data_IF_884002750743
#
_entry.id   IF_884002750743
#
_cell.length_a   1.000
_cell.length_b   1.000
_cell.length_c   1.000
_cell.angle_alpha   90.00
_cell.angle_beta   90.00
_cell.angle_gamma   90.00
#
_symmetry.space_group_name_H-M   'P 1'
#
loop_
_entity.id
_entity.type
_entity.pdbx_description
1 polymer ?
#
# COMPACT_ATOMS: atom_id res chain seq x y z
N UNK A 1 -0.06 1.88 -10.19
CA UNK A 1 0.90 0.99 -9.55
C UNK A 1 2.05 2.12 -8.95
N UNK A 2 2.50 2.98 -9.76
CA UNK A 2 3.77 3.27 -9.04
C UNK A 2 4.12 4.40 -7.97
N UNK A 3 2.47 5.56 -8.10
CA UNK A 3 2.06 5.92 -7.30
C UNK A 3 2.15 5.92 -5.79
N UNK A 4 1.10 5.05 -5.90
CA UNK A 4 0.87 3.99 -4.42
C UNK A 4 1.49 3.65 -4.00
N UNK A 5 2.54 3.01 -4.37
CA UNK A 5 3.67 2.36 -3.84
C UNK A 5 4.76 3.00 -3.27
N UNK A 6 5.26 4.46 -3.80
CA UNK A 6 5.82 5.78 -3.45
C UNK A 6 5.12 5.99 -2.50
N UNK A 7 3.68 6.65 -2.07
CA UNK A 7 3.14 7.20 -0.37
C UNK A 7 3.10 6.29 0.39
N UNK A 8 2.78 4.95 -0.33
CA UNK A 8 2.77 3.81 1.00
C UNK A 8 4.53 3.88 1.79
N UNK A 9 5.81 3.24 0.49
CA UNK A 9 6.83 4.47 1.13
C UNK A 9 7.10 4.77 1.86
N UNK A 10 7.34 6.32 1.76
CA UNK A 10 7.08 7.59 2.00
C UNK A 10 6.00 7.25 3.54
N UNK A 11 5.11 6.84 3.63
CA UNK A 11 4.15 6.98 4.86
C UNK A 11 4.72 5.89 5.67
N UNK A 12 5.58 4.67 5.71
CA UNK A 12 6.41 3.75 6.26
C UNK A 12 7.45 4.06 7.06
N UNK A 13 8.37 5.04 6.25
CA UNK A 13 9.36 6.15 6.30
C UNK A 13 9.14 7.06 7.57
N UNK A 14 8.36 8.08 7.35
CA UNK A 14 7.74 8.33 8.29
C UNK A 14 7.27 8.30 9.49
N UNK A 15 6.26 7.13 9.24
CA UNK A 15 6.16 7.10 10.68
C UNK A 15 6.61 5.83 11.51
N UNK A 16 7.90 5.55 11.22
CA UNK A 16 9.26 4.99 11.70
C UNK A 16 10.84 6.05 12.23
N UNK A 17 10.18 7.57 12.16
CA UNK A 17 11.22 8.16 12.28
C UNK A 17 12.73 7.73 11.45
N UNK A 18 12.70 7.31 9.81
CA UNK A 18 13.69 6.95 9.51
C UNK A 18 14.57 5.62 9.40
N UNK A 19 13.95 4.86 10.34
CA UNK A 19 14.34 3.11 10.16
C UNK A 19 14.15 2.78 9.27
N UNK A 20 14.85 1.69 9.15
CA UNK A 20 15.68 0.68 7.54
C UNK A 20 13.90 0.54 7.01
N UNK A 21 13.71 0.70 6.08
CA UNK A 21 12.20 0.41 5.56
C UNK A 21 12.45 -1.24 5.28
N UNK A 22 11.42 -2.10 5.93
CA UNK A 22 11.34 -3.27 6.07
C UNK A 22 10.72 -3.82 4.36
N UNK A 23 11.44 -3.79 3.36
CA UNK A 23 11.39 -4.13 2.18
C UNK A 23 10.04 -5.65 2.08
N UNK A 24 10.70 -6.55 2.95
CA UNK A 24 9.45 -8.03 2.58
C UNK A 24 8.07 -7.34 3.36
N UNK A 25 7.56 -6.29 4.22
CA UNK A 25 6.70 -6.05 4.60
C UNK A 25 5.79 -5.05 3.67
N UNK A 26 6.77 -4.28 2.85
CA UNK A 26 6.21 -3.38 1.64
C UNK A 26 5.82 -4.26 0.84
N UNK A 27 6.69 -5.02 0.28
CA UNK A 27 6.23 -6.40 -0.90
C UNK A 27 4.87 -6.84 -0.46
N UNK A 28 4.48 -7.23 0.58
CA UNK A 28 3.59 -8.28 1.00
C UNK A 28 2.42 -7.18 1.22
N UNK A 29 2.32 -5.58 1.61
CA UNK A 29 1.38 -5.10 1.41
C UNK A 29 0.72 -4.76 0.21
N UNK A 30 2.22 -4.38 -0.82
CA UNK A 30 1.51 -4.42 -2.40
C UNK A 30 0.79 -5.99 -2.66
N UNK A 31 1.55 -6.77 -2.78
CA UNK A 31 0.82 -7.75 -2.92
C UNK A 31 -0.84 -8.00 -2.83
N UNK A 32 -1.02 -7.81 -1.03
CA UNK A 32 -2.31 -8.27 -0.67
C UNK A 32 -3.36 -6.94 -1.34
N UNK A 33 -2.47 -5.52 -1.75
CA UNK A 33 -3.54 -4.73 -2.02
C UNK A 33 -3.73 -4.86 -3.81
N UNK A 34 -2.89 -5.44 -4.20
CA UNK A 34 -3.28 -6.18 -6.03
C UNK A 34 -4.56 -7.05 -5.88
N UNK A 35 -4.12 -7.91 -4.76
CA UNK A 35 -5.44 -8.93 -4.70
C UNK A 35 -6.87 -8.43 -4.50
N UNK A 36 -6.65 -7.66 -3.30
CA UNK A 36 -8.06 -6.68 -2.60
C UNK A 36 -8.66 -6.58 -4.31
N UNK A 37 -7.67 -5.47 -4.89
CA UNK A 37 -8.08 -4.90 -6.01
C UNK A 37 -8.86 -5.98 -7.27
N UNK A 38 -8.19 -6.89 -7.32
CA UNK A 38 -8.40 -8.16 -8.48
C UNK A 38 -9.77 -8.73 -8.02
N UNK A 39 -9.89 -9.17 -6.72
CA UNK A 39 -11.25 -9.45 -5.80
C UNK A 39 -12.17 -9.03 -6.13
N UNK A 40 -12.14 -7.35 -5.77
CA UNK A 40 -12.90 -6.57 -5.89
C UNK A 40 -13.37 -6.02 -7.13
N UNK A 41 -12.82 -6.08 -8.40
CA UNK A 41 -12.71 -5.68 -9.83
C UNK A 41 -12.61 -3.97 -9.63
N UNK A 42 -11.63 -3.89 -8.95
CA UNK A 42 -11.56 -2.07 -8.70
C UNK A 42 -10.30 -1.48 -9.46
N UNK A 43 -9.98 -0.39 -9.62
CA UNK A 43 -8.88 0.47 -10.35
C UNK A 43 -7.89 0.83 -9.07
N UNK A 44 -6.71 0.75 -9.20
CA UNK A 44 -5.79 1.49 -8.62
C UNK A 44 -5.70 2.84 -8.56
N UNK A 45 -6.60 3.46 -7.72
CA UNK A 45 -6.93 4.76 -7.58
C UNK A 45 -6.88 5.25 -5.58
N UNK A 46 -6.28 6.80 -5.64
CA UNK A 46 -5.90 6.43 -4.13
C UNK A 46 -7.33 6.70 -3.42
N UNK A 47 -8.24 6.75 -3.55
CA UNK A 47 -9.96 6.51 -3.03
C UNK A 47 -9.67 4.90 -2.89
N UNK A 48 -9.47 4.23 -3.59
CA UNK A 48 -9.44 2.64 -3.48
C UNK A 48 -8.40 2.10 -2.23
N UNK A 49 -7.32 2.62 -2.58
CA UNK A 49 -6.56 2.57 -1.61
C UNK A 49 -6.98 2.93 -0.27
N UNK A 50 -7.40 3.72 -0.10
CA UNK A 50 -7.81 4.51 1.28
C UNK A 50 -8.93 3.59 1.26
N UNK A 51 -9.93 3.03 1.11
CA UNK A 51 -10.94 1.96 0.83
C UNK A 51 -10.70 0.46 1.66
N UNK A 52 -9.13 -0.03 0.98
CA UNK A 52 -8.45 -1.00 1.19
C UNK A 52 -7.83 -0.56 2.79
N UNK A 53 -7.00 0.10 2.91
CA UNK A 53 -6.54 0.62 4.34
C UNK A 53 -7.89 0.64 5.47
N UNK A 54 -9.25 1.09 5.14
CA UNK A 54 -10.25 0.74 5.78
C UNK A 54 -10.61 -0.20 5.68
N UNK A 55 -10.61 -1.29 5.09
CA UNK A 55 -11.33 -2.33 5.61
C UNK A 55 -10.60 -4.03 5.60
N UNK A 56 -9.25 -3.01 6.44
CA UNK A 56 -8.50 -4.16 6.76
C UNK A 56 -8.45 -3.62 8.46
#
# INVERSE_FOLDING_TARGET
>A
MGNLIKINMYAELKKKNGTILNLKKLEANITNYNNWLQMNNREDKIETYEEFLQAK
#
